data_IF_032979331846
#
_entry.id   IF_032979331846
#
_cell.length_a   1.000
_cell.length_b   1.000
_cell.length_c   1.000
_cell.angle_alpha   90.00
_cell.angle_beta   90.00
_cell.angle_gamma   90.00
#
_symmetry.space_group_name_H-M   'P 1'
#
loop_
_entity.id
_entity.type
_entity.pdbx_description
1 polymer ?
#
# COMPACT_ATOMS: atom_id res chain seq x y z
N UNK A 1 -18.20 7.90 15.03
CA UNK A 1 -17.34 8.47 16.05
C UNK A 1 -17.44 10.05 15.93
N UNK A 2 -18.13 10.86 16.96
CA UNK A 2 -18.61 12.46 17.03
C UNK A 2 -17.59 12.97 17.26
N UNK A 3 -16.55 13.38 16.55
CA UNK A 3 -15.55 14.19 17.22
C UNK A 3 -15.55 15.67 18.14
N UNK A 4 -14.29 15.79 18.85
CA UNK A 4 -14.40 17.11 19.81
C UNK A 4 -14.35 18.53 19.00
N UNK A 5 -15.44 19.01 18.64
CA UNK A 5 -15.61 20.18 18.07
C UNK A 5 -14.85 21.51 18.81
N UNK A 6 -14.05 21.82 18.78
CA UNK A 6 -13.55 23.21 18.79
C UNK A 6 -14.50 24.81 18.18
N UNK A 7 -14.30 25.58 19.17
CA UNK A 7 -14.95 26.73 18.43
C UNK A 7 -14.55 27.49 17.51
N UNK A 8 -13.03 27.57 17.70
CA UNK A 8 -11.96 28.69 17.24
C UNK A 8 -10.68 27.64 16.67
N UNK A 9 -10.81 26.59 16.51
CA UNK A 9 -9.83 25.88 15.71
C UNK A 9 -10.20 24.38 14.84
N UNK A 10 -9.47 24.24 13.85
CA UNK A 10 -9.67 23.35 13.47
C UNK A 10 -9.79 22.12 13.89
N UNK A 11 -10.81 21.03 14.35
CA UNK A 11 -11.37 19.55 14.90
C UNK A 11 -9.78 19.07 15.14
N UNK A 12 -9.47 18.71 16.74
CA UNK A 12 -8.10 18.02 17.00
C UNK A 12 -8.38 16.63 16.42
N UNK A 13 -6.91 16.66 15.73
CA UNK A 13 -6.31 15.42 14.36
C UNK A 13 -5.30 14.32 15.36
N UNK A 14 -5.06 12.93 15.21
CA UNK A 14 -4.22 12.60 15.68
C UNK A 14 -3.46 11.62 14.47
N UNK A 15 -1.97 11.95 14.38
CA UNK A 15 -1.44 11.05 14.00
C UNK A 15 -0.73 9.54 14.75
N UNK A 16 -1.09 8.49 14.27
CA UNK A 16 -0.89 7.51 14.68
C UNK A 16 0.43 6.33 13.86
N UNK A 17 0.86 5.79 15.05
CA UNK A 17 2.23 5.29 14.26
C UNK A 17 1.49 3.29 15.33
N UNK A 18 1.78 2.62 14.43
CA UNK A 18 1.54 1.34 14.43
C UNK A 18 2.88 0.44 14.42
N UNK A 19 4.25 -0.85 15.05
CA UNK A 19 4.63 -1.97 14.79
C UNK A 19 4.01 -3.14 14.89
N UNK A 20 3.96 -3.95 13.75
CA UNK A 20 3.98 -5.11 14.27
C UNK A 20 5.22 -5.64 13.90
N UNK A 21 5.15 -6.73 14.90
CA UNK A 21 6.72 -6.94 15.23
C UNK A 21 6.26 -8.62 15.45
N UNK A 22 7.74 -9.53 15.46
CA UNK A 22 7.17 -10.76 16.28
C UNK A 22 7.08 -11.26 18.26
N UNK A 23 6.68 -11.53 18.32
CA UNK A 23 6.38 -11.76 19.57
C UNK A 23 7.36 -12.12 20.78
N UNK A 24 8.64 -12.53 19.75
CA UNK A 24 9.79 -12.89 21.12
C UNK A 24 10.52 -11.71 20.67
N UNK A 25 10.05 -10.25 19.74
CA UNK A 25 11.32 -9.35 19.64
C UNK A 25 11.21 -8.42 21.45
N UNK A 26 12.71 -8.17 21.85
CA UNK A 26 12.51 -7.49 22.87
C UNK A 26 11.55 -6.34 23.04
N UNK A 27 10.56 -5.61 24.14
CA UNK A 27 9.77 -5.02 24.13
C UNK A 27 9.96 -3.77 24.37
N UNK A 28 11.44 -3.42 24.38
CA UNK A 28 12.04 -2.22 23.74
C UNK A 28 12.61 -1.76 22.65
N UNK A 29 12.38 -3.33 21.72
CA UNK A 29 12.75 -3.28 20.39
C UNK A 29 11.29 -2.65 20.06
N UNK A 30 10.45 -3.56 20.27
CA UNK A 30 8.64 -3.16 19.50
C UNK A 30 8.40 -1.77 19.83
N UNK A 31 8.69 -1.09 21.06
CA UNK A 31 8.30 0.27 21.25
C UNK A 31 9.40 0.90 20.76
N UNK A 32 10.63 0.67 19.99
CA UNK A 32 11.45 2.09 19.28
C UNK A 32 11.20 2.14 17.78
N UNK A 33 10.41 0.62 17.53
CA UNK A 33 9.44 0.30 16.32
C UNK A 33 8.34 1.40 16.45
N UNK A 34 7.88 1.12 17.45
CA UNK A 34 5.90 1.83 17.66
C UNK A 34 6.67 3.42 17.70
N UNK A 35 7.43 4.26 18.62
CA UNK A 35 7.93 5.35 18.32
C UNK A 35 8.91 6.01 17.19
N UNK A 36 9.40 4.79 16.09
CA UNK A 36 9.67 5.38 14.75
C UNK A 36 8.39 5.44 14.26
N UNK A 37 7.43 4.48 14.24
CA UNK A 37 6.23 4.39 12.89
C UNK A 37 5.73 5.91 13.23
N UNK A 38 5.19 6.21 14.54
CA UNK A 38 4.43 7.60 15.00
C UNK A 38 5.68 8.72 14.83
N UNK A 39 7.06 8.54 14.63
CA UNK A 39 7.57 9.90 14.10
C UNK A 39 7.61 10.42 12.06
N UNK A 40 7.87 8.53 11.85
CA UNK A 40 7.05 8.76 10.41
C UNK A 40 5.34 9.44 9.82
N UNK A 41 4.62 8.99 11.07
CA UNK A 41 3.46 9.60 11.02
C UNK A 41 3.32 10.72 10.85
N UNK A 42 4.14 11.69 11.56
CA UNK A 42 4.05 13.11 12.52
C UNK A 42 4.71 13.70 11.42
N UNK A 43 5.69 13.07 10.30
CA UNK A 43 6.41 13.60 9.54
C UNK A 43 5.75 13.67 7.98
N UNK A 44 4.50 12.99 7.84
CA UNK A 44 4.16 13.83 6.97
C UNK A 44 3.15 14.52 7.30
N UNK A 45 3.48 15.18 5.77
CA UNK A 45 3.04 17.28 5.73
C UNK A 45 1.40 17.24 5.84
N UNK A 46 1.15 18.00 6.51
CA UNK A 46 -0.61 17.76 7.37
C UNK A 46 -0.66 16.91 8.39
N UNK A 47 -0.09 16.44 8.61
CA UNK A 47 -0.03 15.29 9.79
C UNK A 47 -1.23 14.48 9.61
N UNK A 48 -2.21 14.20 10.49
CA UNK A 48 -3.30 13.52 10.66
C UNK A 48 -3.12 12.34 10.19
N UNK A 49 -2.34 11.87 10.20
CA UNK A 49 -1.38 10.63 9.56
C UNK A 49 -1.27 9.27 9.81
N UNK A 50 -1.36 8.31 9.54
CA UNK A 50 -1.10 6.91 9.61
C UNK A 50 0.36 6.38 8.86
N UNK A 51 1.45 5.63 10.06
CA UNK A 51 2.45 4.63 9.87
C UNK A 51 2.44 3.28 10.13
N UNK A 52 2.62 2.48 9.56
CA UNK A 52 2.87 1.07 9.15
C UNK A 52 4.12 0.60 9.63
N UNK A 53 4.97 -0.17 10.30
CA UNK A 53 5.95 -0.77 10.46
C UNK A 53 5.71 -2.17 10.59
N UNK A 54 6.35 -3.00 9.80
CA UNK A 54 6.20 -4.44 9.57
C UNK A 54 7.67 -5.12 9.97
N UNK A 55 8.15 -5.94 11.33
CA UNK A 55 9.61 -5.80 11.77
C UNK A 55 9.10 -7.79 11.73
N UNK A 56 9.37 -8.40 10.69
CA UNK A 56 9.58 -10.04 11.05
C UNK A 56 10.91 -10.04 11.61
N UNK A 57 10.97 -10.91 12.36
CA UNK A 57 11.65 -11.85 12.71
C UNK A 57 13.29 -11.81 12.00
N UNK A 58 13.35 -11.94 10.89
CA UNK A 58 14.46 -12.02 10.02
C UNK A 58 13.83 -10.91 8.67
N UNK A 59 14.71 -10.08 8.31
CA UNK A 59 14.59 -9.43 6.81
C UNK A 59 14.77 -7.77 7.19
N UNK A 60 14.36 -7.19 5.88
CA UNK A 60 14.05 -5.66 6.09
C UNK A 60 12.69 -5.47 6.99
N UNK A 61 12.72 -4.10 7.64
CA UNK A 61 11.46 -3.71 8.24
C UNK A 61 10.52 -2.90 6.43
N UNK A 62 9.55 -3.74 6.54
CA UNK A 62 8.67 -2.95 5.49
C UNK A 62 7.58 -1.61 6.14
N UNK A 63 7.71 -0.57 5.78
CA UNK A 63 6.93 0.61 6.41
C UNK A 63 5.82 1.79 5.11
N UNK A 64 4.51 1.89 5.64
CA UNK A 64 4.30 2.29 4.94
C UNK A 64 3.57 3.89 5.48
N UNK A 65 3.45 5.39 4.74
CA UNK A 65 2.99 6.19 5.84
C UNK A 65 2.08 7.09 4.69
N UNK A 66 0.78 7.84 4.99
CA UNK A 66 0.33 8.72 4.77
C UNK A 66 -1.11 9.03 5.53
N UNK A 67 -1.49 9.99 4.80
CA UNK A 67 -2.69 11.05 5.27
C UNK A 67 -3.54 9.72 5.93
N UNK A 68 -4.71 10.26 6.76
CA UNK A 68 -6.04 9.35 6.82
C UNK A 68 -6.76 9.73 5.54
N UNK A 69 -7.82 8.75 5.52
CA UNK A 69 -8.27 8.70 4.40
C UNK A 69 -7.92 8.66 3.12
N UNK A 70 -6.25 8.37 2.71
CA UNK A 70 -5.69 7.95 2.04
C UNK A 70 -4.65 6.78 2.31
N UNK A 71 -4.03 6.37 3.10
CA UNK A 71 -3.23 5.33 3.37
C UNK A 71 -4.09 3.75 3.82
N UNK A 72 -5.20 4.23 4.55
CA UNK A 72 -5.79 3.20 5.57
C UNK A 72 -6.78 2.58 4.15
N UNK A 73 -7.64 3.71 3.81
CA UNK A 73 -8.06 3.19 2.67
C UNK A 73 -7.59 2.52 1.40
N UNK A 74 -6.66 3.09 0.97
CA UNK A 74 -5.49 1.99 0.07
C UNK A 74 -5.48 0.46 0.40
N UNK A 75 -4.79 0.22 2.08
CA UNK A 75 -4.29 -0.40 2.35
C UNK A 75 -5.41 -1.28 2.44
N UNK A 76 -6.71 -1.04 3.46
CA UNK A 76 -7.86 -1.72 3.05
C UNK A 76 -8.40 -2.56 1.59
N UNK A 77 -8.13 -1.99 0.80
CA UNK A 77 -8.43 -2.23 -0.94
C UNK A 77 -7.60 -3.11 -1.16
N UNK A 78 -5.78 -2.82 -1.21
CA UNK A 78 -5.41 -3.93 -1.10
C UNK A 78 -5.18 -5.47 -0.22
N UNK A 79 -5.32 -5.38 1.04
CA UNK A 79 -5.80 -6.28 1.80
C UNK A 79 -7.12 -7.13 1.21
N UNK A 80 -8.05 -6.28 0.84
CA UNK A 80 -9.30 -7.13 0.07
C UNK A 80 -8.90 -7.07 -0.93
N UNK A 81 -8.27 -7.43 -2.05
CA UNK A 81 -7.66 -7.37 -3.37
C UNK A 81 -6.48 -8.66 -3.12
N UNK A 82 -6.13 -9.34 -2.35
CA UNK A 82 -4.63 -10.28 -1.91
C UNK A 82 -5.87 -11.30 -1.01
N UNK A 83 -6.74 -10.56 -0.25
CA UNK A 83 -7.96 -11.73 0.06
C UNK A 83 -9.00 -12.82 -0.63
N UNK A 84 -9.11 -11.76 -1.99
CA UNK A 84 -10.24 -12.13 -3.32
C UNK A 84 -9.40 -13.05 -4.09
N UNK A 85 -7.77 -13.42 -3.84
CA UNK A 85 -7.48 -13.53 -4.79
C UNK A 85 -6.65 -12.83 -6.31
N UNK A 86 -7.36 -11.69 -6.59
CA UNK A 86 -7.07 -10.87 -6.96
C UNK A 86 -5.69 -10.30 -7.79
N UNK A 87 -4.91 -10.41 -6.48
CA UNK A 87 -3.92 -9.65 -5.97
C UNK A 87 -3.00 -11.55 -5.78
N UNK A 88 -2.02 -12.20 -6.69
CA UNK A 88 -1.34 -12.95 -6.29
C UNK A 88 -0.24 -12.69 -5.75
N UNK A 89 -0.27 -13.53 -4.08
CA UNK A 89 0.72 -13.90 -3.04
C UNK A 89 2.31 -13.59 -4.37
N UNK A 90 3.19 -13.19 -3.56
CA UNK A 90 4.49 -12.62 -3.90
C UNK A 90 4.91 -11.49 -5.17
N UNK A 91 3.66 -10.93 -6.01
CA UNK A 91 3.47 -9.85 -6.33
C UNK A 91 4.92 -8.73 -6.21
N UNK A 92 4.82 -8.51 -5.11
CA UNK A 92 5.55 -7.48 -4.22
C UNK A 92 7.41 -7.71 -4.42
N UNK A 93 7.18 -9.29 -4.25
CA UNK A 93 8.74 -9.67 -4.79
C UNK A 93 8.93 -9.12 -5.90
N UNK A 94 8.78 -9.38 -6.89
CA UNK A 94 8.94 -9.51 -8.02
C UNK A 94 9.16 -7.53 -8.47
N UNK A 95 8.50 -7.62 -8.12
CA UNK A 95 8.26 -5.58 -8.12
C UNK A 95 9.54 -5.32 -7.74
N UNK A 96 10.16 -5.72 -6.87
CA UNK A 96 11.11 -5.44 -5.67
C UNK A 96 12.50 -6.08 -6.46
N UNK A 97 12.23 -7.07 -7.15
CA UNK A 97 13.64 -7.52 -7.96
C UNK A 97 13.48 -7.20 -9.55
N UNK A 98 12.64 -6.33 -9.75
CA UNK A 98 12.52 -5.68 -10.92
C UNK A 98 13.32 -3.80 -10.90
N UNK A 99 13.00 -3.71 -9.88
CA UNK A 99 13.70 -1.99 -8.95
C UNK A 99 14.92 -2.64 -8.58
N UNK A 100 15.32 -3.33 -8.01
CA UNK A 100 16.69 -3.72 -7.75
C UNK A 100 17.41 -4.44 -9.67
N UNK A 101 17.38 -4.36 -10.28
CA UNK A 101 17.85 -4.56 -11.64
C UNK A 101 17.97 -3.30 -11.98
N UNK A 102 17.03 -2.73 -12.36
CA UNK A 102 17.12 -1.47 -13.03
C UNK A 102 17.22 -0.10 -11.92
N UNK A 103 17.76 -0.07 -11.10
CA UNK A 103 17.96 0.91 -10.34
C UNK A 103 19.58 1.26 -10.66
N UNK A 104 19.79 2.66 -10.77
CA UNK A 104 21.05 2.96 -11.53
C UNK A 104 22.05 3.03 -10.38
N UNK A 105 23.18 2.49 -11.10
CA UNK A 105 24.72 2.25 -9.99
C UNK A 105 24.93 3.78 -9.33
N UNK A 106 24.40 3.71 -8.16
CA UNK A 106 24.59 5.25 -7.44
C UNK A 106 23.32 5.12 -6.52
N UNK A 107 22.48 4.83 -7.21
CA UNK A 107 21.34 5.07 -6.41
C UNK A 107 20.50 6.43 -6.52
N UNK A 108 20.34 7.21 -7.85
CA UNK A 108 20.19 8.57 -8.15
C UNK A 108 18.72 8.61 -8.08
N UNK A 109 18.13 8.82 -6.84
CA UNK A 109 16.94 9.21 -7.01
C UNK A 109 15.89 10.28 -8.06
N UNK A 110 16.89 10.89 -8.68
CA UNK A 110 16.17 11.70 -9.66
C UNK A 110 16.43 11.08 -11.02
N UNK A 111 17.28 9.90 -11.24
CA UNK A 111 16.34 8.81 -12.25
C UNK A 111 15.01 8.97 -13.05
N UNK A 112 14.83 10.07 -13.64
CA UNK A 112 13.59 9.98 -14.78
C UNK A 112 13.02 9.14 -15.21
N UNK A 113 14.43 8.94 -16.13
CA UNK A 113 14.11 7.85 -17.18
C UNK A 113 13.87 6.50 -16.37
N UNK A 114 14.94 6.18 -15.50
CA UNK A 114 14.67 5.24 -15.00
C UNK A 114 13.48 4.37 -14.05
N UNK A 115 12.96 5.64 -13.32
CA UNK A 115 11.17 5.80 -13.03
C UNK A 115 10.24 5.65 -14.41
N UNK A 116 10.10 5.84 -15.28
CA UNK A 116 9.33 5.94 -16.20
C UNK A 116 9.24 4.26 -16.53
N UNK A 117 10.64 3.55 -17.04
CA UNK A 117 11.35 2.22 -17.33
C UNK A 117 10.51 1.26 -16.12
N UNK A 118 10.62 2.01 -14.96
CA UNK A 118 10.12 0.93 -13.71
C UNK A 118 8.42 0.82 -13.51
N UNK A 119 7.89 2.04 -13.87
CA UNK A 119 6.47 2.74 -13.92
C UNK A 119 5.67 1.40 -14.94
N UNK A 120 6.44 1.39 -16.34
CA UNK A 120 6.24 0.51 -17.22
C UNK A 120 6.09 -1.13 -17.11
N UNK A 121 7.11 -1.43 -16.35
CA UNK A 121 7.58 -2.74 -15.94
C UNK A 121 6.97 -3.35 -15.20
N UNK A 122 6.21 -2.50 -14.08
CA UNK A 122 5.69 -2.70 -13.18
C UNK A 122 4.13 -2.81 -13.37
N UNK A 123 3.80 -1.74 -14.31
CA UNK A 123 2.53 -2.24 -15.11
C UNK A 123 2.41 -3.23 -15.96
N UNK A 124 3.40 -4.06 -16.50
CA UNK A 124 3.74 -5.04 -17.29
C UNK A 124 3.79 -6.72 -16.49
N UNK A 125 4.39 -6.41 -15.85
CA UNK A 125 4.26 -7.52 -13.81
C UNK A 125 2.56 -7.63 -13.62
N UNK A 126 2.37 -6.46 -13.54
CA UNK A 126 0.49 -6.57 -12.39
C UNK A 126 -0.66 -7.05 -13.34
N UNK A 127 -0.08 -6.73 -14.73
CA UNK A 127 -1.14 -6.73 -15.55
C UNK A 127 -0.95 -8.64 -16.18
N UNK A 128 0.09 -8.96 -16.14
CA UNK A 128 0.80 -10.27 -16.61
C UNK A 128 0.12 -11.29 -15.27
N UNK A 129 0.39 -10.92 -14.08
CA UNK A 129 0.11 -11.65 -13.01
C UNK A 129 -1.98 -11.31 -12.63
N UNK A 130 -2.12 -10.16 -13.25
CA UNK A 130 -3.41 -10.37 -12.45
C UNK A 130 -4.80 -11.32 -13.74
N UNK A 131 -4.26 -10.91 -15.11
CA UNK A 131 -4.39 -11.48 -16.23
C UNK A 131 -4.19 -13.30 -16.79
N UNK A 132 -3.57 -13.64 -15.79
CA UNK A 132 -3.33 -14.33 -16.18
C UNK A 132 -4.49 -15.58 -15.52
N UNK A 133 -5.06 -16.47 -16.09
CA UNK A 133 -6.20 -17.61 -15.02
C UNK A 133 -5.64 -18.20 -14.13
N UNK A 134 -6.30 -18.48 -12.70
CA UNK A 134 -5.85 -19.30 -11.58
C UNK A 134 -7.51 -20.39 -11.57
N UNK A 135 -7.54 -21.45 -11.77
CA UNK A 135 -8.91 -22.08 -11.26
C UNK A 135 -9.33 -22.06 -9.88
N UNK A 136 -9.23 -20.72 -9.56
CA UNK A 136 -9.18 -20.15 -8.09
C UNK A 136 -9.38 -18.68 -8.13
N UNK A 137 -9.83 -18.12 -9.02
CA UNK A 137 -10.31 -16.83 -9.29
C UNK A 137 -11.66 -17.28 -9.78
N UNK A 138 -12.47 -16.86 -8.01
CA UNK A 138 -13.62 -16.90 -8.13
C UNK A 138 -14.89 -15.72 -9.16
N UNK A 139 -15.68 -16.52 -9.68
CA UNK A 139 -16.52 -16.17 -10.86
C UNK A 139 -16.78 -14.58 -10.40
N UNK A 140 -16.55 -13.72 -9.97
CA UNK A 140 -16.69 -12.35 -9.26
C UNK A 140 -16.31 -10.85 -9.85
N UNK A 141 -15.51 -11.00 -10.82
CA UNK A 141 -15.12 -9.82 -11.72
C UNK A 141 -14.87 -9.51 -13.12
N UNK A 142 -15.32 -8.90 -13.49
CA UNK A 142 -15.61 -8.29 -14.71
C UNK A 142 -13.67 -8.07 -15.51
N UNK A 143 -13.38 -8.14 -16.55
CA UNK A 143 -12.93 -7.92 -17.41
C UNK A 143 -12.16 -5.77 -16.75
N UNK A 144 -13.36 -5.32 -17.23
CA UNK A 144 -13.20 -3.95 -16.63
C UNK A 144 -13.24 -3.73 -15.23
N UNK A 145 -13.27 -4.50 -13.53
CA UNK A 145 -12.85 -4.43 -12.63
C UNK A 145 -11.67 -4.80 -12.71
N UNK A 146 -10.74 -5.81 -13.36
CA UNK A 146 -9.52 -6.06 -13.43
C UNK A 146 -8.68 -4.53 -13.97
N UNK A 147 -9.25 -3.95 -15.22
CA UNK A 147 -8.03 -2.83 -15.52
C UNK A 147 -8.95 -1.62 -14.44
N UNK A 148 -9.74 -1.44 -13.96
CA UNK A 148 -10.00 -0.61 -12.75
C UNK A 148 -9.22 -0.84 -11.62
N UNK A 149 -8.32 -2.11 -11.50
CA UNK A 149 -8.13 -2.49 -9.98
C UNK A 149 -6.85 -1.65 -10.57
N UNK A 150 -6.07 -2.16 -11.95
CA UNK A 150 -4.74 -2.31 -12.31
C UNK A 150 -4.19 -0.94 -12.44
N UNK A 151 -5.26 0.32 -12.75
CA UNK A 151 -4.66 1.50 -13.28
C UNK A 151 -4.99 2.27 -11.84
N UNK A 152 -5.97 1.90 -10.67
CA UNK A 152 -5.45 2.31 -9.02
C UNK A 152 -4.34 2.07 -8.91
N UNK A 153 -3.57 0.88 -8.91
CA UNK A 153 -2.31 0.91 -8.66
C UNK A 153 -1.34 1.42 -9.07
N UNK A 154 -1.28 1.49 -10.36
CA UNK A 154 -0.28 1.94 -11.29
C UNK A 154 -0.63 3.56 -10.88
N UNK A 155 -1.94 4.33 -10.81
CA UNK A 155 -2.08 5.62 -10.54
C UNK A 155 -1.57 5.38 -9.31
N UNK A 156 -1.42 4.61 -7.87
CA UNK A 156 -0.45 5.10 -6.59
C UNK A 156 1.30 5.04 -6.66
N UNK A 157 1.75 4.47 -7.78
CA UNK A 157 2.82 4.71 -7.82
C UNK A 157 3.36 6.30 -8.99
N UNK A 158 4.38 6.76 -8.24
CA UNK A 158 4.95 7.75 -9.02
C UNK A 158 5.24 7.68 -10.12
N UNK A 159 4.65 8.97 -10.81
CA UNK A 159 5.09 9.12 -12.70
C UNK A 159 5.96 9.26 -12.35
N UNK A 160 7.10 8.66 -13.17
CA UNK A 160 7.99 9.19 -14.16
C UNK A 160 7.36 10.32 -15.28
N UNK A 161 8.21 11.17 -15.79
CA UNK A 161 7.88 12.27 -16.35
C UNK A 161 7.32 11.39 -17.91
N UNK A 162 6.37 11.53 -17.98
CA UNK A 162 5.17 11.67 -19.57
C UNK A 162 6.56 12.70 -20.26
N UNK A 163 6.87 12.37 -21.55
CA UNK A 163 6.99 13.54 -22.58
C UNK A 163 5.84 14.51 -22.27
N UNK A 164 6.62 15.58 -21.74
CA UNK A 164 5.86 16.82 -21.39
C UNK A 164 4.92 17.26 -23.29
N UNK A 165 3.78 16.92 -23.06
CA UNK A 165 2.80 17.64 -24.29
C UNK A 165 2.79 19.25 -23.86
N UNK A 166 2.81 19.99 -24.55
CA UNK A 166 2.63 21.58 -24.56
C UNK A 166 1.55 21.49 -23.82
N UNK A 167 1.62 22.52 -22.92
CA UNK A 167 0.00 23.11 -21.58
C UNK A 167 -1.13 23.68 -22.73
N UNK A 168 -1.50 23.70 -23.54
CA UNK A 168 -2.31 24.27 -24.28
C UNK A 168 -2.96 22.53 -24.76
N UNK A 169 -2.73 21.43 -24.26
CA UNK A 169 -3.70 20.71 -24.40
C UNK A 169 -4.55 20.06 -23.02
N UNK A 170 -4.17 20.75 -22.38
CA UNK A 170 -5.04 20.52 -20.90
C UNK A 170 -6.46 21.02 -21.01
N UNK A 171 -7.14 20.35 -21.46
CA UNK A 171 -8.65 20.33 -21.36
C UNK A 171 -8.94 20.62 -19.79
N UNK A 172 -10.18 20.79 -19.65
CA UNK A 172 -10.77 20.80 -17.95
C UNK A 172 -10.83 19.69 -17.39
N UNK A 173 -9.92 19.47 -16.56
CA UNK A 173 -10.15 18.62 -15.45
C UNK A 173 -11.84 18.52 -15.24
N UNK A 174 -12.46 17.25 -15.61
CA UNK A 174 -13.74 17.22 -14.62
C UNK A 174 -13.73 16.68 -13.51
N UNK A 175 -14.62 17.64 -12.70
CA UNK A 175 -14.66 16.97 -11.41
C UNK A 175 -15.68 15.68 -11.17
N UNK A 176 -14.92 14.47 -11.10
CA UNK A 176 -15.33 13.50 -10.82
C UNK A 176 -14.90 12.88 -9.46
N UNK A 177 -15.97 12.42 -8.51
CA UNK A 177 -15.82 11.94 -7.02
C UNK A 177 -14.97 10.97 -6.34
N UNK A 178 -13.68 10.54 -7.27
CA UNK A 178 -12.93 9.71 -6.88
C UNK A 178 -11.98 10.36 -6.97
N UNK A 179 -11.15 10.99 -5.60
CA UNK A 179 -10.07 11.63 -5.90
C UNK A 179 -8.73 10.08 -6.11
N UNK A 180 -7.83 9.72 -6.95
CA UNK A 180 -7.01 9.16 -7.08
C UNK A 180 -5.95 9.23 -5.40
N UNK A 181 -5.98 7.92 -4.69
CA UNK A 181 -4.64 7.61 -3.86
C UNK A 181 -3.38 8.78 -4.33
N UNK A 182 -2.66 9.39 -3.11
CA UNK A 182 -1.68 10.09 -3.26
C UNK A 182 -0.51 9.15 -3.99
N UNK A 183 0.27 9.87 -5.20
CA UNK A 183 1.29 8.63 -5.47
C UNK A 183 2.08 8.72 -4.61
N UNK A 184 3.17 7.57 -4.38
CA UNK A 184 4.41 7.22 -3.95
C UNK A 184 5.33 6.69 -4.80
N UNK A 185 6.51 6.66 -3.90
CA UNK A 185 7.55 5.94 -4.90
C UNK A 185 7.60 4.55 -5.14
N UNK A 186 7.91 3.91 -6.08
CA UNK A 186 7.65 2.47 -6.32
C UNK A 186 8.00 1.56 -4.90
N UNK A 187 9.16 1.90 -3.89
CA UNK A 187 10.02 1.20 -3.27
C UNK A 187 8.75 0.87 -2.02
N UNK A 188 8.24 2.53 -1.66
CA UNK A 188 6.91 2.83 -0.90
C UNK A 188 6.18 1.77 -0.99
N UNK A 189 4.98 1.60 -2.74
CA UNK A 189 4.72 0.93 -2.75
C UNK A 189 4.51 -0.57 -2.57
N UNK A 190 5.66 -1.21 -3.17
CA UNK A 190 6.54 -2.11 -2.40
C UNK A 190 5.83 -2.25 -0.90
N UNK A 191 6.43 -1.50 -0.26
CA UNK A 191 6.30 -1.78 0.85
C UNK A 191 4.87 -2.13 1.31
N UNK A 192 3.72 -1.22 1.13
CA UNK A 192 2.83 -1.34 0.53
C UNK A 192 1.80 -2.58 0.33
N UNK A 193 2.24 -3.31 -0.76
CA UNK A 193 1.98 -4.33 -1.15
C UNK A 193 2.44 -5.38 -0.11
N UNK A 194 3.55 -5.88 0.22
CA UNK A 194 4.17 -6.72 1.16
C UNK A 194 3.41 -6.36 2.66
N UNK A 195 3.13 -5.42 3.09
CA UNK A 195 2.35 -4.79 4.23
C UNK A 195 1.20 -5.62 4.40
N UNK A 196 0.06 -5.34 3.55
CA UNK A 196 -1.24 -6.07 2.71
C UNK A 196 -1.08 -7.04 2.40
N UNK A 197 -0.38 -8.12 1.65
CA UNK A 197 -0.58 -9.24 1.93
C UNK A 197 -0.12 -9.99 3.47
N UNK A 198 0.68 -9.56 4.35
CA UNK A 198 1.32 -9.91 5.58
C UNK A 198 -0.14 -9.58 6.33
N UNK A 199 -1.17 -8.82 6.41
CA UNK A 199 -2.32 -8.14 7.13
C UNK A 199 -3.69 -8.89 6.85
N UNK A 200 -3.67 -9.58 5.07
CA UNK A 200 -4.91 -10.44 4.38
C UNK A 200 -4.21 -11.38 5.05
N UNK A 201 -2.99 -12.34 4.84
CA UNK A 201 -2.92 -13.72 5.80
C UNK A 201 -3.27 -13.45 7.19
N UNK A 202 -3.20 -12.31 7.77
CA UNK A 202 -3.35 -12.55 9.40
C UNK A 202 -4.97 -12.53 9.77
N UNK A 203 -5.89 -11.94 8.78
CA UNK A 203 -7.19 -11.72 8.52
C UNK A 203 -7.63 -13.46 8.06
N UNK A 204 -7.05 -13.95 7.23
CA UNK A 204 -7.35 -15.28 6.60
C UNK A 204 -7.40 -16.13 7.55
N UNK A 205 -6.08 -15.90 8.56
CA UNK A 205 -6.27 -17.07 9.97
C UNK A 205 -7.10 -17.22 10.95
N UNK A 206 -7.05 -15.59 10.96
CA UNK A 206 -8.45 -15.04 12.43
C UNK A 206 -9.62 -15.56 11.86
N UNK A 207 -10.15 -15.82 10.61
CA UNK A 207 -11.39 -15.86 10.25
C UNK A 207 -11.78 -17.59 10.22
N UNK A 208 -10.63 -18.23 10.24
CA UNK A 208 -10.13 -19.64 10.21
C UNK A 208 -10.38 -20.01 11.47
N UNK A 209 -9.88 -19.07 12.64
CA UNK A 209 -9.71 -20.04 14.13
C UNK A 209 -11.16 -19.38 14.47
N UNK A 210 -11.90 -19.06 14.42
CA UNK A 210 -13.17 -18.48 14.78
C UNK A 210 -14.16 -19.54 14.50
N UNK A 211 -14.16 -20.30 13.34
CA UNK A 211 -14.98 -21.17 12.66
C UNK A 211 -14.77 -23.10 13.08
N UNK A 212 -13.65 -22.76 14.45
CA UNK A 212 -13.02 -24.10 15.39
C UNK A 212 -13.59 -23.60 16.47
N UNK A 213 -13.91 -22.56 17.30
CA UNK A 213 -13.44 -22.05 18.60
C UNK A 213 -15.43 -22.81 18.78
N UNK A 214 -16.07 -22.92 18.24
CA UNK A 214 -17.41 -23.27 18.96
C UNK A 214 -18.09 -24.57 19.13
N UNK A 215 -16.86 -25.87 19.35
CA UNK A 215 -17.29 -27.04 19.42
C UNK A 215 -16.65 -27.70 20.90
N UNK A 216 -16.09 -26.78 22.30
CA UNK A 216 -16.04 -26.94 23.26
C UNK A 216 -16.37 -25.80 24.28
N UNK A 217 -17.38 -26.17 24.50
CA UNK A 217 -18.14 -25.79 25.84
C UNK A 217 -17.40 -27.48 27.01
N UNK A 218 -16.82 -26.83 27.98
CA UNK A 218 -16.42 -27.94 28.82
C UNK A 218 -17.49 -27.12 30.23
#
# INVERSE_FOLDING_TARGET
MKGFISKDNPSPSLSVGIAIVHHLELLQEALSSARTAERRAKSVDGKNALAIIVSKRSGEDYSSAGQWDDVDRFLEELIGSFRRGLLPKGTAYELRTMVQRLAPPGGDSRDRTGRAVMRTDAWRILYRKMTVPREKQTALTGEDDLKKILNQLIARIEPGEEPALPASQVGRRLPDDTMPFRPVPIEEFIDELIIAEFLADARNLAAAGQTTGEGVRV
#
